data_IF_346658318359
#
_entry.id   IF_346658318359
#
_cell.length_a   1.000
_cell.length_b   1.000
_cell.length_c   1.000
_cell.angle_alpha   90.00
_cell.angle_beta   90.00
_cell.angle_gamma   90.00
#
_symmetry.space_group_name_H-M   'P 1'
#
loop_
_entity.id
_entity.type
_entity.pdbx_description
1 polymer ?
#
# COMPACT_ATOMS: atom_id res chain seq x y z
N UNK A 1 -3.61 -17.07 -0.19
CA UNK A 1 -3.56 -16.47 0.97
C UNK A 1 -4.09 -17.40 2.09
N UNK A 2 -3.46 -17.50 2.96
CA UNK A 2 -4.11 -18.83 4.41
C UNK A 2 -5.63 -17.90 5.10
N UNK A 3 -6.03 -19.05 5.39
CA UNK A 3 -7.58 -18.69 6.09
C UNK A 3 -7.27 -18.03 6.94
N UNK A 4 -8.17 -16.80 7.31
CA UNK A 4 -8.11 -15.64 8.19
C UNK A 4 -7.45 -15.03 7.93
N UNK A 5 -6.62 -14.56 6.64
CA UNK A 5 -5.56 -13.96 6.52
C UNK A 5 -6.19 -11.97 6.62
N UNK A 6 -6.07 -11.02 7.22
CA UNK A 6 -6.06 -9.75 7.25
C UNK A 6 -5.83 -9.13 5.95
N UNK A 7 -5.15 -9.68 4.99
CA UNK A 7 -4.99 -9.28 3.77
C UNK A 7 -5.52 -9.55 2.59
N UNK A 8 -6.23 -10.78 3.15
CA UNK A 8 -7.20 -11.33 2.12
C UNK A 8 -8.61 -10.24 1.74
N UNK A 9 -8.79 -9.50 2.67
CA UNK A 9 -9.31 -8.34 2.27
C UNK A 9 -8.54 -6.71 1.78
N UNK A 10 -7.55 -6.83 2.35
CA UNK A 10 -6.81 -5.12 1.94
C UNK A 10 -6.78 -5.34 0.47
N UNK A 11 -6.08 -6.65 -0.03
CA UNK A 11 -6.15 -6.57 -1.41
C UNK A 11 -7.61 -6.42 -2.28
N UNK A 12 -8.50 -6.26 -1.48
CA UNK A 12 -9.79 -5.89 -2.69
C UNK A 12 -9.74 -4.49 -2.55
N UNK A 13 -10.26 -3.70 -3.97
CA UNK A 13 -10.18 -2.46 -4.47
C UNK A 13 -11.92 -2.02 -4.80
N UNK A 14 -11.90 -0.82 -4.47
CA UNK A 14 -13.06 -0.27 -4.99
C UNK A 14 -13.84 -0.67 -6.46
N UNK A 15 -15.00 -0.76 -6.62
CA UNK A 15 -15.72 -1.00 -8.20
C UNK A 15 -15.35 -0.17 -8.97
N UNK A 16 -15.19 -1.10 -10.20
CA UNK A 16 -14.21 0.07 -11.20
C UNK A 16 -12.62 0.75 -11.14
N UNK A 17 -12.03 -0.14 -10.33
CA UNK A 17 -10.38 0.68 -9.95
C UNK A 17 -9.64 -0.14 -10.24
N UNK A 18 -8.62 -0.81 -10.77
CA UNK A 18 -7.62 -1.49 -10.63
C UNK A 18 -6.48 -1.35 -9.99
N UNK A 19 -5.69 -3.00 -9.20
CA UNK A 19 -5.00 -2.79 -8.78
C UNK A 19 -3.02 -3.95 -9.79
N UNK A 20 -2.59 -2.84 -8.69
CA UNK A 20 -1.36 -4.00 -9.04
C UNK A 20 -0.44 -4.37 -7.92
N UNK A 21 0.11 -5.29 -8.54
CA UNK A 21 0.63 -6.38 -7.53
C UNK A 21 1.98 -5.91 -7.64
N UNK A 22 2.81 -6.25 -6.23
CA UNK A 22 4.79 -6.41 -6.28
C UNK A 22 4.59 -8.05 -6.18
N UNK A 23 6.15 -8.62 -5.69
CA UNK A 23 6.45 -9.82 -5.11
C UNK A 23 5.92 -10.37 -3.42
N UNK A 24 5.03 -10.86 -3.33
CA UNK A 24 4.53 -11.45 -1.97
C UNK A 24 3.57 -12.24 -2.40
N UNK A 25 2.23 -12.67 -0.99
CA UNK A 25 1.28 -13.28 -0.84
C UNK A 25 0.16 -12.53 -1.82
N UNK A 26 0.20 -11.02 -1.94
CA UNK A 26 -0.57 -10.16 -2.37
C UNK A 26 -0.06 -10.39 -4.27
N UNK A 27 0.91 -10.88 -4.45
CA UNK A 27 0.70 -11.58 -6.04
C UNK A 27 -0.14 -12.27 -6.51
N UNK A 28 -0.55 -12.91 -5.59
CA UNK A 28 -1.90 -14.14 -5.76
C UNK A 28 -3.67 -13.84 -5.50
N UNK A 29 -3.01 -12.64 -5.48
CA UNK A 29 -4.60 -11.60 -5.62
C UNK A 29 -4.73 -11.47 -7.64
N UNK A 30 -3.79 -11.85 -8.62
CA UNK A 30 -3.92 -11.93 -9.69
C UNK A 30 -4.82 -12.71 -10.18
N UNK A 31 -5.00 -13.80 -9.05
CA UNK A 31 -5.36 -15.29 -9.68
C UNK A 31 -7.10 -15.16 -8.95
N UNK A 32 -7.29 -14.50 -8.33
CA UNK A 32 -8.53 -13.85 -7.60
C UNK A 32 -9.29 -12.69 -8.00
N UNK A 33 -10.62 -13.17 -7.98
CA UNK A 33 -11.51 -11.55 -8.27
C UNK A 33 -11.44 -10.54 -6.81
N UNK A 34 -10.23 -9.74 -7.44
CA UNK A 34 -9.65 -8.63 -6.68
C UNK A 34 -8.77 -7.25 -8.02
N UNK A 35 -9.63 -7.51 -9.23
CA UNK A 35 -9.17 -6.73 -10.46
C UNK A 35 -7.69 -6.31 -10.10
N UNK A 36 -6.28 -6.70 -9.61
CA UNK A 36 -5.60 -7.09 -9.84
C UNK A 36 -4.64 -7.39 -11.06
N UNK A 37 -4.20 -6.65 -11.80
CA UNK A 37 -4.08 -6.62 -13.46
C UNK A 37 -2.79 -6.74 -13.92
N UNK A 38 -2.07 -6.51 -12.69
CA UNK A 38 -0.16 -7.04 -13.10
C UNK A 38 0.17 -6.88 -11.48
N UNK A 39 1.77 -7.02 -12.19
CA UNK A 39 2.38 -6.92 -10.77
C UNK A 39 4.28 -7.05 -11.22
N UNK A 40 5.00 -6.00 -10.75
CA UNK A 40 6.42 -6.05 -10.93
C UNK A 40 7.33 -6.66 -9.98
N UNK A 41 8.54 -6.69 -9.87
CA UNK A 41 9.86 -7.21 -9.09
C UNK A 41 9.66 -6.18 -8.08
N UNK A 42 10.94 -6.98 -6.88
CA UNK A 42 10.74 -6.26 -5.38
C UNK A 42 11.11 -5.16 -6.03
N UNK A 43 11.40 -4.01 -5.32
CA UNK A 43 11.83 -2.65 -5.52
C UNK A 43 11.17 -1.70 -6.71
N UNK A 44 10.46 -1.93 -7.62
CA UNK A 44 9.65 -1.35 -8.65
C UNK A 44 7.85 -1.36 -8.68
N UNK A 45 7.77 -1.30 -7.49
CA UNK A 45 6.59 -1.78 -7.34
C UNK A 45 5.64 0.26 -7.30
N UNK A 46 5.25 -0.14 -8.39
CA UNK A 46 3.99 1.70 -8.93
C UNK A 46 4.80 2.03 -9.70
N UNK A 47 6.54 1.90 -10.24
CA UNK A 47 7.00 2.46 -11.16
C UNK A 47 6.80 2.07 -12.43
N UNK A 48 5.77 1.21 -12.64
CA UNK A 48 5.54 1.04 -14.40
C UNK A 48 4.51 1.76 -14.28
N UNK A 49 3.49 2.30 -13.30
CA UNK A 49 2.52 3.13 -13.59
C UNK A 49 2.97 4.63 -14.04
N UNK A 50 3.94 5.07 -13.84
CA UNK A 50 4.67 6.29 -14.40
C UNK A 50 5.01 6.77 -15.42
N UNK A 51 4.97 5.03 -16.90
CA UNK A 51 5.56 4.90 -17.97
C UNK A 51 3.96 4.87 -18.58
N UNK A 52 2.63 4.25 -17.75
CA UNK A 52 1.86 3.52 -18.55
C UNK A 52 0.94 5.05 -18.53
N UNK A 53 0.59 5.74 -17.10
CA UNK A 53 -0.14 6.89 -17.13
C UNK A 53 -0.42 7.70 -18.24
N UNK A 54 0.40 7.95 -19.13
CA UNK A 54 0.41 9.16 -20.45
C UNK A 54 -0.32 8.25 -21.09
N UNK A 55 -0.71 7.14 -21.85
CA UNK A 55 -1.11 6.43 -22.54
C UNK A 55 -2.46 5.68 -22.20
N UNK A 56 -2.75 5.73 -21.04
CA UNK A 56 -4.19 5.06 -20.72
C UNK A 56 -5.21 5.70 -20.35
N UNK A 57 -6.60 5.45 -20.26
CA UNK A 57 -7.59 6.51 -20.05
C UNK A 57 -7.77 6.18 -18.14
N UNK A 58 -7.27 5.31 -17.45
CA UNK A 58 -7.28 4.80 -16.15
C UNK A 58 -6.78 5.81 -15.60
N UNK A 59 -7.25 6.83 -14.77
CA UNK A 59 -6.58 8.02 -13.99
C UNK A 59 -5.96 7.56 -12.91
N UNK A 60 -6.57 6.39 -12.31
CA UNK A 60 -5.82 6.12 -10.89
C UNK A 60 -5.75 4.56 -10.78
N UNK A 61 -4.80 4.37 -9.83
CA UNK A 61 -4.38 2.74 -9.85
C UNK A 61 -4.38 2.26 -8.43
N UNK A 62 -4.41 1.54 -7.97
CA UNK A 62 -4.01 0.66 -6.28
C UNK A 62 -2.72 0.07 -6.53
N UNK A 63 -1.05 0.19 -5.90
CA UNK A 63 -0.84 -0.20 -5.97
C UNK A 63 -0.30 -1.46 -4.51
N UNK A 64 -0.79 -2.78 -4.42
CA UNK A 64 -0.32 -3.46 -3.54
C UNK A 64 1.24 -3.74 -3.36
N UNK A 65 1.80 -3.32 -2.29
CA UNK A 65 3.29 -4.14 -1.53
C UNK A 65 3.48 -4.23 0.11
N UNK A 66 4.18 -5.22 0.34
CA UNK A 66 4.46 -6.29 1.15
C UNK A 66 5.40 -5.25 2.27
N UNK A 67 5.28 -5.01 3.47
CA UNK A 67 6.02 -4.22 4.05
C UNK A 67 7.95 -4.95 3.83
N UNK A 68 8.26 -5.98 3.90
CA UNK A 68 9.44 -6.24 3.59
C UNK A 68 9.76 -6.00 2.76
N UNK A 69 9.53 -5.56 1.47
CA UNK A 69 9.80 -5.40 0.06
C UNK A 69 9.71 -3.37 0.31
N UNK A 70 8.79 -2.71 0.93
CA UNK A 70 8.84 -1.30 1.35
C UNK A 70 10.53 -1.06 2.25
N UNK A 71 10.62 -2.42 2.85
CA UNK A 71 11.88 -1.64 3.95
C UNK A 71 13.30 -2.29 3.46
N UNK A 72 13.16 -2.92 2.67
CA UNK A 72 14.65 -3.26 1.88
C UNK A 72 14.41 -2.73 0.25
N UNK A 73 13.74 -1.79 -0.58
CA UNK A 73 13.92 -1.34 -1.61
C UNK A 73 12.28 -0.55 -1.91
N UNK A 74 11.47 -0.81 -2.05
CA UNK A 74 9.97 -0.42 -2.20
C UNK A 74 10.06 1.21 -2.21
N UNK A 75 10.62 1.59 -1.03
CA UNK A 75 10.57 3.25 -0.82
C UNK A 75 11.43 4.15 -2.16
N UNK A 76 11.89 3.68 -2.67
CA UNK A 76 12.98 4.22 -3.99
C UNK A 76 11.60 4.26 -5.33
N UNK A 77 11.12 3.04 -5.16
CA UNK A 77 9.66 3.44 -6.40
C UNK A 77 8.71 4.40 -5.66
N UNK A 78 7.98 4.76 -4.32
CA UNK A 78 7.63 5.46 -4.08
C UNK A 78 7.86 6.78 -4.08
N UNK A 79 9.06 6.90 -4.16
CA UNK A 79 9.99 8.45 -4.60
C UNK A 79 9.80 8.73 -5.61
N UNK A 80 9.91 7.57 -6.60
CA UNK A 80 10.08 7.99 -7.87
C UNK A 80 8.66 8.37 -8.90
N UNK A 81 7.34 7.54 -7.99
CA UNK A 81 5.95 7.85 -8.09
C UNK A 81 5.25 9.36 -7.66
N UNK A 82 6.02 9.76 -6.84
CA UNK A 82 5.73 10.98 -5.62
C UNK A 82 6.67 12.56 -7.11
N UNK A 83 7.81 12.09 -7.21
CA UNK A 83 8.71 13.04 -8.25
C UNK A 83 8.02 12.94 -9.24
N UNK A 84 7.51 12.09 -10.46
CA UNK A 84 6.84 11.92 -11.14
C UNK A 84 4.85 12.40 -11.04
N UNK A 85 4.76 12.85 -10.39
CA UNK A 85 3.40 12.93 -10.03
C UNK A 85 2.19 12.50 -10.84
N UNK A 86 2.54 11.46 -10.27
CA UNK A 86 1.30 10.16 -10.97
C UNK A 86 0.00 10.37 -10.08
N UNK A 87 -1.11 9.67 -10.27
CA UNK A 87 -2.17 9.63 -9.67
C UNK A 87 -1.84 8.07 -9.31
N UNK A 88 -1.96 8.05 -7.86
CA UNK A 88 -2.08 6.62 -7.78
C UNK A 88 -2.19 6.39 -5.79
N UNK A 89 -2.73 5.03 -5.34
CA UNK A 89 -2.68 4.79 -4.10
C UNK A 89 -1.65 3.57 -3.77
N UNK A 90 -0.77 3.64 -2.83
CA UNK A 90 0.32 2.57 -2.16
C UNK A 90 -0.68 2.03 -1.42
N UNK A 91 -0.69 0.79 -1.37
CA UNK A 91 -1.21 0.06 -0.24
C UNK A 91 0.09 -1.19 0.41
N UNK A 92 0.69 -0.21 1.53
CA UNK A 92 1.55 -0.88 2.18
C UNK A 92 0.73 -1.92 3.24
N UNK A 93 1.17 -3.19 3.02
CA UNK A 93 0.49 -4.49 3.52
C UNK A 93 0.99 -4.81 5.12
N UNK A 94 1.30 -4.50 5.31
CA UNK A 94 2.16 -4.16 7.06
C UNK A 94 1.59 -5.66 7.95
N UNK A 95 2.57 -6.41 8.58
CA UNK A 95 2.24 -7.74 9.19
C UNK A 95 3.64 -7.73 9.87
N UNK A 96 4.41 -7.41 9.73
CA UNK A 96 6.07 -7.30 10.11
C UNK A 96 6.45 -8.62 10.27
N UNK A 97 6.61 -9.00 8.69
CA UNK A 97 7.06 -10.27 7.92
C UNK A 97 7.29 -10.77 6.94
N UNK A 98 8.00 -10.93 6.30
CA UNK A 98 7.90 -11.57 4.83
C UNK A 98 7.24 -13.38 4.89
N UNK A 99 6.17 -13.05 4.76
CA UNK A 99 5.33 -13.88 5.08
C UNK A 99 5.38 -15.12 3.57
N UNK A 100 5.82 -14.93 2.18
CA UNK A 100 5.49 -15.69 1.11
C UNK A 100 6.33 -16.58 1.42
N UNK A 101 7.84 -16.39 2.00
CA UNK A 101 8.96 -17.27 1.79
C UNK A 101 9.04 -17.93 3.51
N UNK A 102 8.11 -18.28 4.23
CA UNK A 102 7.96 -18.53 5.58
C UNK A 102 8.16 -17.92 7.23
N UNK A 103 7.26 -16.22 6.59
CA UNK A 103 7.06 -15.81 8.07
C UNK A 103 8.81 -14.98 8.56
N UNK A 104 9.87 -15.01 7.91
CA UNK A 104 10.88 -14.55 8.35
C UNK A 104 10.30 -12.77 9.28
N UNK A 105 11.07 -12.76 10.15
CA UNK A 105 10.83 -11.45 10.25
C UNK A 105 11.54 -10.18 9.48
N UNK A 106 10.88 -8.91 9.35
CA UNK A 106 11.87 -8.08 8.57
C UNK A 106 13.34 -7.15 9.25
N UNK A 107 13.74 -7.55 8.05
CA UNK A 107 15.14 -6.46 9.06
C UNK A 107 14.99 -5.42 9.13
N UNK A 108 14.72 -5.16 10.82
CA UNK A 108 15.30 -3.49 11.52
C UNK A 108 13.97 -3.16 11.95
N UNK A 109 14.19 -1.83 12.66
CA UNK A 109 12.73 -1.46 13.14
C UNK A 109 11.84 -1.13 12.06
N UNK A 110 10.72 -1.53 11.69
CA UNK A 110 9.80 -1.08 10.92
C UNK A 110 8.14 -1.14 12.11
N UNK A 111 7.92 -0.26 11.86
CA UNK A 111 6.60 0.69 12.43
C UNK A 111 5.48 1.00 10.98
N UNK A 112 4.09 1.29 11.73
CA UNK A 112 3.00 2.41 11.17
C UNK A 112 3.92 3.64 11.25
N UNK A 113 3.79 3.87 12.62
CA UNK A 113 4.53 5.12 12.60
C UNK A 113 5.27 5.67 11.95
N UNK A 114 6.58 5.13 11.88
CA UNK A 114 7.53 5.18 11.40
C UNK A 114 7.78 5.41 9.92
N UNK A 115 7.07 4.05 9.20
CA UNK A 115 6.44 4.19 7.57
C UNK A 115 5.90 5.87 7.50
N UNK A 116 4.55 6.31 7.89
CA UNK A 116 4.41 7.10 7.99
C UNK A 116 5.25 8.53 8.04
N UNK A 117 6.15 8.51 8.92
CA UNK A 117 7.04 9.65 8.86
C UNK A 117 8.12 9.81 7.61
N UNK A 118 8.31 8.41 6.99
CA UNK A 118 9.52 8.08 5.92
C UNK A 118 8.71 8.64 4.97
N UNK A 119 7.13 8.37 4.75
CA UNK A 119 6.29 8.43 3.55
C UNK A 119 6.18 10.28 3.65
N UNK A 120 6.07 10.77 4.25
CA UNK A 120 5.69 12.25 4.87
C UNK A 120 6.80 12.92 4.01
N UNK A 121 8.34 12.41 4.97
CA UNK A 121 9.38 12.81 4.19
C UNK A 121 9.81 12.56 2.77
N UNK A 122 9.28 11.83 2.26
CA UNK A 122 8.96 11.83 0.69
C UNK A 122 8.09 12.40 -0.47
N UNK A 123 7.33 13.53 0.85
CA UNK A 123 6.16 13.89 0.23
C UNK A 123 4.62 13.41 -0.10
N UNK A 124 4.65 12.67 0.26
CA UNK A 124 3.23 11.97 0.20
C UNK A 124 2.57 12.49 0.66
N UNK A 125 1.15 13.45 0.33
CA UNK A 125 0.18 14.13 0.59
C UNK A 125 -0.61 13.73 1.45
N UNK A 126 -1.38 12.52 1.17
CA UNK A 126 -2.58 11.62 2.56
C UNK A 126 -1.85 10.16 3.13
N UNK A 127 -1.81 10.15 3.89
CA UNK A 127 -1.82 8.85 4.51
C UNK A 127 -2.75 8.26 5.61
N UNK A 128 -3.20 7.62 5.37
CA UNK A 128 -4.11 6.61 6.00
C UNK A 128 -3.64 5.52 6.96
N UNK A 129 -3.89 5.37 8.00
CA UNK A 129 -3.59 3.74 8.53
C UNK A 129 -4.84 3.03 9.03
N UNK A 130 -5.12 1.87 8.36
CA UNK A 130 -6.16 1.47 8.48
C UNK A 130 -5.95 -0.16 9.37
N UNK A 131 -6.73 0.11 10.36
CA UNK A 131 -6.44 -1.28 11.12
C UNK A 131 -7.77 -2.38 12.07
N UNK A 132 -7.32 -3.33 12.27
CA UNK A 132 -8.53 -4.04 12.90
C UNK A 132 -8.29 -3.79 14.38
N UNK A 133 -7.76 -3.23 14.94
CA UNK A 133 -6.99 -3.03 15.93
C UNK A 133 -6.96 -1.35 16.60
N UNK A 134 -7.27 0.04 15.92
CA UNK A 134 -7.03 1.29 16.05
C UNK A 134 -6.65 1.84 17.68
N UNK A 135 -6.96 0.72 18.11
CA UNK A 135 -6.97 1.39 19.79
C UNK A 135 -5.40 1.04 20.14
N UNK A 136 -4.97 0.12 19.43
CA UNK A 136 -3.57 -0.17 19.90
C UNK A 136 -2.61 1.27 19.37
N UNK A 137 -3.30 2.31 18.60
CA UNK A 137 -2.52 3.28 18.40
C UNK A 137 -3.24 4.75 19.18
N UNK A 138 -2.91 4.52 20.62
CA UNK A 138 -3.82 5.51 21.46
C UNK A 138 -3.49 6.98 21.07
N UNK A 139 -3.90 7.66 21.57
CA UNK A 139 -3.88 9.45 21.46
C UNK A 139 -2.18 9.51 22.18
N UNK A 140 -1.39 10.69 20.70
CA UNK A 140 0.20 10.49 21.07
C UNK A 140 1.25 9.87 20.36
N UNK A 141 0.21 8.42 20.11
CA UNK A 141 1.30 7.74 19.11
C UNK A 141 2.10 8.57 17.84
N UNK A 142 3.36 8.49 18.12
CA UNK A 142 4.37 9.32 17.25
C UNK A 142 4.36 9.15 15.11
N UNK A 143 2.99 9.26 15.06
CA UNK A 143 2.88 9.50 13.77
C UNK A 143 2.83 10.53 12.70
N UNK A 144 3.02 10.54 11.51
CA UNK A 144 3.39 11.92 11.37
C UNK A 144 2.53 13.13 10.58
N UNK A 145 2.38 14.45 10.91
CA UNK A 145 1.02 15.28 11.07
C UNK A 145 -0.01 15.09 10.17
N UNK A 146 -1.26 14.83 10.64
CA UNK A 146 -2.02 14.90 9.51
C UNK A 146 -2.17 13.29 9.14
N UNK A 147 -1.87 12.13 9.62
CA UNK A 147 -2.26 10.79 9.78
C UNK A 147 -3.45 10.59 10.35
N UNK A 148 -4.50 9.98 9.60
CA UNK A 148 -6.04 9.46 10.70
C UNK A 148 -5.48 8.08 10.49
N UNK A 149 -6.22 7.70 11.98
CA UNK A 149 -6.22 6.06 11.89
C UNK A 149 -7.73 5.41 11.87
N UNK A 150 -7.76 4.80 10.96
CA UNK A 150 -9.49 4.09 10.55
C UNK A 150 -9.67 2.44 10.83
N UNK A 151 -10.42 2.12 11.78
CA UNK A 151 -10.70 0.45 11.42
C UNK A 151 -11.23 0.28 10.50
N UNK A 152 -10.77 -1.06 9.72
CA UNK A 152 -10.68 -1.94 8.74
C UNK A 152 -11.97 -1.77 8.26
N UNK A 153 -13.00 -1.79 8.97
CA UNK A 153 -14.62 -1.54 8.31
C UNK A 153 -14.53 -0.82 7.73
N UNK A 154 -13.64 0.31 7.51
CA UNK A 154 -13.72 1.69 6.92
C UNK A 154 -12.83 1.60 5.36
N UNK A 155 -12.37 0.44 5.15
CA UNK A 155 -11.35 0.41 3.75
C UNK A 155 -12.05 0.91 2.71
N UNK A 156 -13.13 0.39 2.49
CA UNK A 156 -13.99 0.84 0.72
C UNK A 156 -13.66 2.15 0.79
N UNK A 157 -14.37 2.63 2.24
CA UNK A 157 -14.73 4.37 1.84
C UNK A 157 -13.27 4.88 1.75
N UNK A 158 -12.50 4.35 2.61
CA UNK A 158 -10.87 4.80 2.60
C UNK A 158 -9.95 5.20 1.39
N UNK A 159 -10.89 3.71 0.96
CA UNK A 159 -10.09 3.81 -0.78
C UNK A 159 -10.41 5.02 -1.75
N UNK A 160 -11.76 4.97 -1.35
CA UNK A 160 -12.35 5.76 -2.32
C UNK A 160 -12.11 7.62 -2.15
N UNK A 161 -11.76 7.38 -0.96
CA UNK A 161 -11.80 8.99 -1.04
C UNK A 161 -9.99 9.22 -1.79
N UNK A 162 -9.36 8.21 -0.91
CA UNK A 162 -8.06 8.16 -1.96
C UNK A 162 -7.88 8.14 -3.36
N UNK A 163 -8.86 7.37 -3.71
CA UNK A 163 -8.71 7.56 -4.96
C UNK A 163 -9.30 9.17 -6.10
N UNK A 164 -10.54 9.43 -5.21
CA UNK A 164 -10.68 10.75 -5.98
C UNK A 164 -9.87 11.85 -5.37
N UNK A 165 -8.73 11.51 -4.82
CA UNK A 165 -8.03 12.72 -3.88
C UNK A 165 -6.95 13.08 -4.76
N UNK A 166 -7.42 14.55 -5.55
CA UNK A 166 -6.24 14.82 -6.60
C UNK A 166 -4.99 15.25 -6.06
N UNK A 167 -3.73 14.36 -6.22
CA UNK A 167 -2.66 14.88 -5.55
C UNK A 167 -1.61 13.75 -5.46
#
# INVERSE_FOLDING_TARGET
FCPGCPHNSSTRVPEGSRAHGGIGCHMLAMYMDRDTVTYSHMGAEGASWIGQSPFVETRHVFQNIGDGTYYHSGLLAIRACVAAGVNMTFKILFNDAVAMTGGQPVEGPLSPALISKQLRGEGVGRIVVVSDEPEKYPAGTDFAPGVKIEHRRALDRVQRELRDWPG
#
